data_IF_563364397804
#
_entry.id   IF_563364397804
#
_cell.length_a   1.000
_cell.length_b   1.000
_cell.length_c   1.000
_cell.angle_alpha   90.00
_cell.angle_beta   90.00
_cell.angle_gamma   90.00
#
_symmetry.space_group_name_H-M   'P 1'
#
loop_
_entity.id
_entity.type
_entity.pdbx_description
1 polymer ?
#
# COMPACT_ATOMS: atom_id res chain seq x y z
N UNK A 1 -5.23 -17.33 9.76
CA UNK A 1 -3.80 -16.13 9.24
C UNK A 1 -4.79 -14.78 9.23
N UNK A 2 -4.71 -14.32 9.72
CA UNK A 2 -5.26 -12.16 9.40
C UNK A 2 -4.48 -12.55 8.18
N UNK A 3 -5.23 -11.40 6.95
CA UNK A 3 -4.80 -11.02 6.02
C UNK A 3 -4.05 -9.92 6.08
N UNK A 4 -2.76 -10.02 5.51
CA UNK A 4 -1.61 -8.75 5.65
C UNK A 4 -2.03 -8.21 4.02
N UNK A 5 -2.39 -6.85 4.26
CA UNK A 5 -3.02 -6.03 3.44
C UNK A 5 -1.79 -6.15 2.62
N UNK A 6 -0.53 -5.38 2.68
CA UNK A 6 0.62 -5.39 1.25
C UNK A 6 0.87 -6.65 0.73
N UNK A 7 0.74 -7.43 1.87
CA UNK A 7 0.93 -8.76 0.90
C UNK A 7 -0.12 -9.28 -0.06
N UNK A 8 -1.34 -9.25 0.39
CA UNK A 8 -2.58 -9.55 -0.83
C UNK A 8 -2.52 -8.57 -1.89
N UNK A 9 -2.29 -7.47 -1.49
CA UNK A 9 -1.92 -6.62 -2.94
C UNK A 9 -0.66 -6.94 -3.81
N UNK A 10 0.40 -7.14 -2.75
CA UNK A 10 1.79 -7.11 -3.84
C UNK A 10 1.28 -8.55 -4.79
N UNK A 11 0.57 -9.50 -4.01
CA UNK A 11 0.45 -10.97 -4.80
C UNK A 11 -0.41 -10.66 -6.04
N UNK A 12 -1.75 -9.99 -5.64
CA UNK A 12 -2.71 -9.76 -6.54
C UNK A 12 -1.95 -8.92 -7.71
N UNK A 13 -1.58 -8.17 -7.62
CA UNK A 13 -0.50 -7.42 -8.77
C UNK A 13 0.55 -7.75 -9.45
N UNK A 14 1.23 -9.43 -8.58
CA UNK A 14 2.07 -10.04 -9.37
C UNK A 14 1.51 -11.27 -10.39
N UNK A 15 0.49 -11.95 -9.40
CA UNK A 15 -0.29 -12.81 -10.15
C UNK A 15 -1.00 -12.15 -11.40
N UNK A 16 -1.64 -11.04 -11.70
CA UNK A 16 -2.29 -10.41 -12.96
C UNK A 16 -1.19 -10.33 -13.99
N UNK A 17 0.33 -10.24 -13.86
CA UNK A 17 1.49 -10.08 -14.08
C UNK A 17 1.87 -8.37 -14.94
N UNK A 18 1.09 -7.62 -14.13
CA UNK A 18 1.30 -6.18 -13.97
C UNK A 18 1.76 -5.72 -12.77
N UNK A 19 3.36 -5.82 -12.59
CA UNK A 19 4.00 -5.50 -11.22
C UNK A 19 3.97 -4.22 -11.36
N UNK A 20 4.42 -3.45 -12.77
CA UNK A 20 5.11 -2.47 -13.06
C UNK A 20 3.55 -1.05 -12.77
N UNK A 21 2.13 -1.39 -12.18
CA UNK A 21 0.67 -0.87 -11.94
C UNK A 21 0.99 -0.28 -10.40
N UNK A 22 2.13 -1.07 -9.73
CA UNK A 22 1.56 -0.93 -8.04
C UNK A 22 2.95 -0.31 -8.08
N UNK A 23 2.85 0.92 -7.38
CA UNK A 23 4.50 2.06 -6.96
C UNK A 23 3.52 2.40 -5.56
N UNK A 24 4.95 2.23 -4.64
CA UNK A 24 5.06 2.29 -3.25
C UNK A 24 5.95 3.43 -2.61
N UNK A 25 5.28 4.95 -3.51
CA UNK A 25 6.45 6.32 -3.38
C UNK A 25 6.63 6.43 -1.74
N UNK A 26 7.58 6.20 -1.28
CA UNK A 26 7.75 6.82 0.23
C UNK A 26 8.50 7.72 0.58
N UNK A 27 7.88 9.26 1.17
CA UNK A 27 8.28 10.27 1.30
C UNK A 27 8.61 10.38 3.00
N UNK A 28 10.00 11.03 3.18
CA UNK A 28 10.72 11.11 4.93
C UNK A 28 10.47 12.26 4.93
N UNK A 29 9.86 12.73 6.07
CA UNK A 29 9.99 14.26 6.95
C UNK A 29 10.21 14.57 8.07
N UNK A 30 11.14 15.43 8.38
CA UNK A 30 11.64 15.79 9.93
C UNK A 30 12.89 15.35 9.83
N UNK A 31 13.14 15.59 11.47
CA UNK A 31 14.79 15.17 12.24
C UNK A 31 14.99 13.68 11.48
N UNK A 32 15.90 13.29 11.56
CA UNK A 32 16.93 12.03 11.53
C UNK A 32 16.45 10.73 12.67
N UNK A 33 16.34 11.42 13.75
CA UNK A 33 15.74 11.19 14.94
C UNK A 33 14.46 10.71 15.57
N UNK A 34 13.83 11.89 14.63
CA UNK A 34 12.08 11.25 14.74
C UNK A 34 11.68 11.79 13.13
N UNK A 35 12.07 10.58 12.22
CA UNK A 35 12.04 10.80 10.88
C UNK A 35 10.37 10.09 11.13
N UNK A 36 9.34 10.84 10.22
CA UNK A 36 8.10 10.23 9.76
C UNK A 36 8.00 9.91 8.27
N UNK A 37 7.94 8.27 7.93
CA UNK A 37 7.66 7.49 6.86
C UNK A 37 6.18 8.32 5.91
N UNK A 38 5.90 8.79 5.69
CA UNK A 38 4.63 8.67 4.23
C UNK A 38 4.91 8.28 3.14
N UNK A 39 4.16 6.92 3.42
CA UNK A 39 4.26 5.62 2.01
C UNK A 39 2.72 5.61 0.98
N UNK A 40 2.55 6.02 -0.25
CA UNK A 40 1.22 5.88 -0.82
C UNK A 40 1.41 4.52 -1.38
N UNK A 41 0.27 3.93 -1.77
CA UNK A 41 -0.62 3.01 -2.74
C UNK A 41 -0.72 3.59 -3.78
N UNK A 42 -0.20 2.92 -4.98
CA UNK A 42 -0.04 3.68 -6.24
C UNK A 42 -0.64 2.74 -7.44
N UNK A 43 -1.53 2.78 -7.81
CA UNK A 43 -2.27 2.27 -9.51
C UNK A 43 -2.69 3.23 -10.23
N UNK A 44 -1.94 3.62 -11.09
CA UNK A 44 -2.28 5.02 -11.94
C UNK A 44 -3.23 6.22 -11.05
N UNK A 45 -3.99 6.14 -9.77
CA UNK A 45 -3.86 6.87 -9.02
C UNK A 45 -3.91 6.48 -7.20
N UNK A 46 -4.00 7.17 -6.50
CA UNK A 46 -3.69 7.20 -4.79
C UNK A 46 -5.05 6.09 -4.81
N UNK A 47 -4.33 5.10 -3.78
CA UNK A 47 -5.78 4.00 -3.86
C UNK A 47 -5.50 4.32 -1.58
N UNK A 48 -3.93 4.75 -1.14
CA UNK A 48 -4.36 4.48 0.26
C UNK A 48 -3.15 5.20 0.92
N UNK A 49 -3.03 6.16 1.96
CA UNK A 49 -1.47 6.73 2.44
C UNK A 49 -1.62 6.20 3.82
N UNK A 50 -0.30 5.75 4.17
CA UNK A 50 0.05 5.56 5.91
C UNK A 50 1.32 6.51 5.82
N UNK A 51 1.37 6.24 6.85
CA UNK A 51 2.78 7.41 7.84
C UNK A 51 3.40 6.21 9.22
N UNK A 52 4.35 6.48 9.32
CA UNK A 52 4.65 5.83 10.47
C UNK A 52 6.49 6.28 10.15
N UNK A 53 7.08 5.43 11.05
CA UNK A 53 8.28 5.56 11.69
C UNK A 53 9.13 4.91 10.69
N UNK A 54 8.61 4.08 9.97
CA UNK A 54 9.83 3.53 9.09
C UNK A 54 8.70 3.50 7.55
N UNK A 55 9.74 3.54 6.63
CA UNK A 55 9.13 3.14 5.18
C UNK A 55 8.04 1.73 5.24
N UNK A 56 8.41 0.40 5.92
CA UNK A 56 7.84 -0.42 6.62
C UNK A 56 5.60 -0.28 7.20
N UNK A 57 6.23 0.46 8.08
CA UNK A 57 5.05 0.89 9.16
C UNK A 57 4.09 2.16 8.33
N UNK A 58 4.63 2.95 7.28
CA UNK A 58 4.08 3.85 6.13
C UNK A 58 3.43 3.02 5.17
N UNK A 59 4.03 2.00 4.81
CA UNK A 59 3.28 0.74 3.44
C UNK A 59 2.14 -0.01 4.53
N UNK A 60 2.52 -0.55 5.68
CA UNK A 60 1.12 -1.24 6.13
C UNK A 60 -0.19 -0.50 6.39
N UNK A 61 0.40 0.69 6.73
CA UNK A 61 -0.77 2.00 6.86
C UNK A 61 -1.27 1.99 5.40
N UNK A 62 -0.78 2.39 4.70
CA UNK A 62 -1.14 2.80 3.06
C UNK A 62 -2.14 1.14 2.42
N UNK A 63 -1.21 0.29 3.01
CA UNK A 63 -2.10 -1.12 2.27
C UNK A 63 -3.79 -1.47 2.74
N UNK A 64 -3.13 -1.34 4.41
CA UNK A 64 -4.50 -1.02 5.15
C UNK A 64 -5.75 -0.26 4.77
N UNK A 65 -5.74 0.87 3.95
CA UNK A 65 -6.67 1.87 3.23
C UNK A 65 -6.75 1.56 2.02
N UNK A 66 -5.91 0.69 0.98
CA UNK A 66 -5.74 0.85 -0.48
C UNK A 66 -7.02 -0.43 -0.43
N UNK A 67 -6.26 -1.68 0.12
CA UNK A 67 -7.21 -2.41 0.27
C UNK A 67 -8.88 -2.96 0.24
N UNK A 68 -9.39 -2.34 1.13
CA UNK A 68 -10.59 -2.03 1.01
C UNK A 68 -10.82 -0.73 -0.05
N UNK A 69 -10.60 0.22 -0.57
CA UNK A 69 -10.52 0.87 -1.87
C UNK A 69 -10.07 0.52 -3.32
N UNK A 70 -9.45 -1.01 -3.07
CA UNK A 70 -9.14 -1.55 -4.72
C UNK A 70 -9.96 -2.78 -5.34
N UNK A 71 -10.73 -3.31 -3.56
CA UNK A 71 -11.92 -3.90 -3.83
C UNK A 71 -13.43 -3.52 -3.88
N UNK A 72 -13.43 -2.49 -3.69
CA UNK A 72 -14.93 -1.35 -3.95
C UNK A 72 -15.04 -0.58 -5.32
N UNK A 73 -13.71 -0.57 -5.85
CA UNK A 73 -13.42 -0.03 -6.84
C UNK A 73 -13.25 -1.07 -8.18
N UNK A 74 -13.19 -2.50 -7.68
CA UNK A 74 -13.45 -3.95 -8.37
C UNK A 74 -11.90 -4.48 -9.33
N UNK A 75 -11.05 -2.72 -8.85
CA UNK A 75 -9.82 -3.97 -8.92
C UNK A 75 -9.41 -4.91 -8.61
N UNK A 76 -9.58 -4.93 -7.47
CA UNK A 76 -9.53 -6.64 -6.76
C UNK A 76 -10.38 -6.90 -6.36
N UNK A 77 -10.33 -8.32 -6.52
CA UNK A 77 -11.82 -9.20 -5.98
C UNK A 77 -11.34 -9.03 -4.53
N UNK A 78 -12.81 -9.09 -4.48
CA UNK A 78 -13.22 -9.28 -2.71
C UNK A 78 -13.03 -10.86 -2.27
N UNK A 79 -11.95 -11.08 -1.30
CA UNK A 79 -11.83 -13.08 -1.13
C UNK A 79 -13.52 -13.03 -0.19
N UNK A 80 -13.72 -14.22 -0.98
CA UNK A 80 -14.78 -14.96 -0.57
C UNK A 80 -14.67 -15.02 1.07
#
# INVERSE_FOLDING_TARGET
MPEIPVTAITNYFSKIKKPQRLDWPAVSSGPKDNETWSVQCVDGKVWGTGTGSSKKAGREGAAKEALPALRNAGIMPLLP
#
